data_IF_815014691202
#
_entry.id   IF_815014691202
#
_cell.length_a   1.000
_cell.length_b   1.000
_cell.length_c   1.000
_cell.angle_alpha   90.00
_cell.angle_beta   90.00
_cell.angle_gamma   90.00
#
_symmetry.space_group_name_H-M   'P 1'
#
loop_
_entity.id
_entity.type
_entity.pdbx_description
1 polymer ?
#
# COMPACT_ATOMS: atom_id res chain seq x y z
N UNK A 1 -21.88 32.01 54.84
CA UNK A 1 -20.81 31.23 55.54
C UNK A 1 -20.75 29.58 55.14
N UNK A 2 -22.22 28.77 55.14
CA UNK A 2 -21.64 27.29 54.84
C UNK A 2 -21.19 27.40 53.53
N UNK A 3 -22.03 27.86 52.47
CA UNK A 3 -22.44 27.40 51.07
C UNK A 3 -21.47 28.41 50.59
N UNK A 4 -20.89 29.32 51.30
CA UNK A 4 -19.27 30.21 50.55
C UNK A 4 -18.22 29.20 50.96
N UNK A 5 -18.15 28.64 51.98
CA UNK A 5 -17.08 27.40 52.40
C UNK A 5 -17.12 26.14 51.72
N UNK A 6 -18.06 25.55 51.43
CA UNK A 6 -18.78 24.49 50.28
C UNK A 6 -17.67 25.18 48.70
N UNK A 7 -18.26 26.00 48.41
CA UNK A 7 -17.75 26.47 47.19
C UNK A 7 -16.14 26.78 47.03
N UNK A 8 -15.72 27.43 47.79
CA UNK A 8 -14.45 27.47 48.16
C UNK A 8 -13.37 26.42 47.59
N UNK A 9 -14.23 24.93 48.47
CA UNK A 9 -13.69 23.98 48.63
C UNK A 9 -13.80 23.18 47.48
N UNK A 10 -15.19 23.62 46.51
CA UNK A 10 -15.12 22.94 45.11
C UNK A 10 -14.08 23.64 44.19
N UNK A 11 -13.67 25.12 44.56
CA UNK A 11 -12.72 25.32 43.57
C UNK A 11 -11.41 24.87 44.21
N UNK A 12 -11.25 24.45 45.33
CA UNK A 12 -10.14 23.67 45.62
C UNK A 12 -9.43 22.42 45.16
N UNK A 13 -10.71 21.68 45.00
CA UNK A 13 -10.62 20.48 44.35
C UNK A 13 -10.43 20.24 42.46
N UNK A 14 -11.23 21.32 42.13
CA UNK A 14 -11.17 21.48 40.60
C UNK A 14 -9.72 21.93 40.24
N UNK A 15 -9.20 22.71 41.01
CA UNK A 15 -7.34 22.90 40.99
C UNK A 15 -6.73 21.45 41.41
N UNK A 16 -6.55 20.86 41.92
CA UNK A 16 -6.37 19.33 42.37
C UNK A 16 -6.47 18.48 41.17
N UNK A 17 -6.89 18.65 40.28
CA UNK A 17 -7.43 17.53 39.19
C UNK A 17 -7.52 16.17 39.54
N UNK A 18 -8.21 16.08 41.03
CA UNK A 18 -8.03 14.42 41.55
C UNK A 18 -9.92 13.90 40.90
N UNK A 19 -9.95 13.03 40.23
CA UNK A 19 -11.47 12.38 39.88
C UNK A 19 -12.23 11.96 41.03
N UNK A 20 -11.47 11.12 42.44
CA UNK A 20 -12.06 10.81 43.21
C UNK A 20 -12.64 11.78 44.00
N UNK A 21 -11.91 12.93 44.43
CA UNK A 21 -11.89 14.27 45.28
C UNK A 21 -13.33 14.56 44.57
N UNK A 22 -13.33 14.66 43.01
CA UNK A 22 -14.20 15.33 42.13
C UNK A 22 -15.67 14.90 42.32
N UNK A 23 -15.79 13.67 42.01
CA UNK A 23 -16.66 12.35 42.48
C UNK A 23 -17.37 12.89 43.69
N UNK A 24 -16.39 12.89 44.96
CA UNK A 24 -16.80 12.99 46.13
C UNK A 24 -17.54 14.12 46.29
N UNK A 25 -16.76 15.32 45.89
CA UNK A 25 -17.49 16.39 45.77
C UNK A 25 -18.94 16.89 45.36
N UNK A 26 -19.15 16.53 44.57
CA UNK A 26 -20.48 16.43 43.09
C UNK A 26 -21.10 15.36 44.21
N UNK A 27 -20.65 14.21 44.93
CA UNK A 27 -22.23 13.69 45.44
C UNK A 27 -22.44 14.32 46.90
N UNK A 28 -21.55 14.97 47.32
CA UNK A 28 -21.58 15.62 48.65
C UNK A 28 -22.49 17.20 48.46
N UNK A 29 -22.69 18.08 47.54
CA UNK A 29 -23.22 18.78 47.01
C UNK A 29 -24.72 18.46 46.33
N UNK A 30 -25.19 17.42 46.00
CA UNK A 30 -26.20 16.54 45.40
C UNK A 30 -27.17 16.26 46.57
N UNK A 31 -26.33 15.61 47.61
CA UNK A 31 -27.11 15.27 49.17
C UNK A 31 -27.52 16.54 50.13
N UNK A 32 -26.25 17.96 49.79
CA UNK A 32 -26.75 18.87 50.63
C UNK A 32 -27.93 19.48 50.14
N UNK A 33 -27.78 19.79 48.27
CA UNK A 33 -28.77 20.87 47.67
C UNK A 33 -30.44 19.82 47.86
N UNK A 34 -30.51 18.31 48.44
CA UNK A 34 -31.55 17.72 48.16
C UNK A 34 -32.04 18.16 49.82
N UNK A 35 -31.04 18.18 50.37
CA UNK A 35 -31.33 18.00 52.09
C UNK A 35 -32.45 19.53 52.32
N UNK A 36 -31.50 20.60 51.80
CA UNK A 36 -31.80 22.22 51.43
C UNK A 36 -33.33 22.02 51.20
N UNK A 37 -33.36 21.22 50.35
CA UNK A 37 -35.08 21.47 49.12
C UNK A 37 -35.91 21.15 50.33
N UNK A 38 -35.86 19.79 50.76
CA UNK A 38 -36.51 19.26 51.83
C UNK A 38 -36.89 20.00 52.79
N UNK A 39 -35.93 20.70 53.34
CA UNK A 39 -36.31 22.03 54.36
C UNK A 39 -36.68 22.98 53.75
N UNK A 40 -36.85 23.68 52.90
CA UNK A 40 -37.52 24.91 51.84
C UNK A 40 -38.38 24.61 51.84
N UNK A 41 -39.05 23.07 51.16
CA UNK A 41 -40.75 22.58 51.20
C UNK A 41 -41.53 22.74 53.00
N UNK A 42 -40.74 22.36 54.11
CA UNK A 42 -41.11 22.03 54.68
C UNK A 42 -41.28 23.46 55.54
N UNK A 43 -41.02 24.75 55.28
CA UNK A 43 -40.83 25.95 55.48
C UNK A 43 -41.78 26.94 55.09
N UNK A 44 -41.74 26.32 53.65
CA UNK A 44 -42.95 26.80 52.98
C UNK A 44 -44.23 26.55 53.49
N UNK A 45 -45.05 25.25 53.12
CA UNK A 45 -46.01 24.67 53.86
C UNK A 45 -46.59 25.62 55.26
N UNK A 46 -45.16 25.18 56.47
CA UNK A 46 -46.05 26.16 58.28
C UNK A 46 -45.84 27.91 57.45
N UNK A 47 -45.21 28.75 56.70
CA UNK A 47 -45.43 29.78 56.33
C UNK A 47 -46.83 29.70 55.88
N UNK A 48 -47.21 29.45 55.00
CA UNK A 48 -48.70 29.34 53.68
C UNK A 48 -49.92 29.13 55.06
N UNK A 49 -49.51 27.94 56.16
CA UNK A 49 -50.38 27.87 57.28
C UNK A 49 -50.92 28.62 57.97
N UNK A 50 -49.46 30.08 58.24
CA UNK A 50 -49.67 31.32 59.30
C UNK A 50 -50.34 32.46 58.41
N UNK A 51 -50.59 32.30 57.31
CA UNK A 51 -50.73 33.65 56.54
C UNK A 51 -50.10 34.62 56.34
N UNK A 52 -48.86 34.47 56.78
CA UNK A 52 -47.74 35.84 56.36
C UNK A 52 -47.48 36.23 54.76
N UNK A 53 -47.04 37.62 54.70
CA UNK A 53 -47.23 38.29 53.49
C UNK A 53 -46.64 36.89 52.54
N UNK A 54 -47.48 37.15 51.32
CA UNK A 54 -46.92 36.41 50.21
C UNK A 54 -45.74 36.49 49.14
N UNK A 55 -45.31 37.94 49.27
CA UNK A 55 -44.52 39.03 48.56
C UNK A 55 -43.36 38.72 49.17
N UNK A 56 -42.56 38.40 51.03
CA UNK A 56 -41.85 38.42 51.33
C UNK A 56 -41.40 36.82 50.94
N UNK A 57 -42.49 36.07 50.81
CA UNK A 57 -42.08 34.76 50.98
C UNK A 57 -41.41 34.03 48.98
N UNK A 58 -42.39 35.37 48.27
CA UNK A 58 -41.86 35.00 46.99
C UNK A 58 -40.28 35.48 46.86
N UNK A 59 -40.03 36.58 47.29
CA UNK A 59 -38.60 37.16 47.25
C UNK A 59 -37.53 36.12 47.81
N UNK A 60 -37.92 35.21 48.73
CA UNK A 60 -37.17 34.91 49.47
C UNK A 60 -36.76 33.13 48.53
N UNK A 61 -38.10 32.76 48.19
CA UNK A 61 -37.96 31.62 47.18
C UNK A 61 -36.83 31.81 45.92
N UNK A 62 -37.24 33.05 45.24
CA UNK A 62 -36.48 33.71 44.30
C UNK A 62 -34.63 33.59 44.84
N UNK A 63 -34.42 34.17 46.10
CA UNK A 63 -32.88 34.09 46.76
C UNK A 63 -32.44 32.68 46.36
N UNK A 64 -33.13 31.69 46.68
CA UNK A 64 -33.05 30.65 47.41
C UNK A 64 -32.95 29.44 46.00
N UNK A 65 -33.96 30.26 44.87
CA UNK A 65 -33.79 29.38 43.46
C UNK A 65 -32.10 29.72 43.11
N UNK A 66 -31.64 31.14 43.21
CA UNK A 66 -30.78 31.29 42.85
C UNK A 66 -28.84 31.05 42.99
N UNK A 67 -29.05 30.65 44.39
CA UNK A 67 -28.25 29.20 45.68
C UNK A 67 -28.14 28.50 44.45
N UNK A 68 -29.29 27.68 44.44
CA UNK A 68 -29.67 26.40 43.94
C UNK A 68 -29.43 26.02 42.82
N UNK A 69 -29.43 27.05 41.33
CA UNK A 69 -28.48 27.57 40.22
C UNK A 69 -27.45 27.47 40.35
N UNK A 70 -26.35 27.98 41.33
CA UNK A 70 -25.32 28.08 41.40
C UNK A 70 -24.56 26.86 42.04
N UNK A 71 -25.41 25.72 42.77
CA UNK A 71 -25.14 24.57 42.73
C UNK A 71 -25.06 23.76 41.90
N UNK A 72 -25.87 23.78 40.89
CA UNK A 72 -26.09 23.32 39.49
C UNK A 72 -24.75 23.56 38.94
N UNK A 73 -24.59 24.55 38.39
CA UNK A 73 -23.00 24.90 38.07
C UNK A 73 -21.83 24.17 38.29
N UNK A 74 -21.97 24.49 39.95
CA UNK A 74 -20.76 23.48 40.58
C UNK A 74 -20.96 22.27 40.11
N UNK A 75 -22.02 21.85 40.15
CA UNK A 75 -22.28 20.04 39.70
C UNK A 75 -21.64 20.20 38.07
N UNK A 76 -22.38 20.94 37.52
CA UNK A 76 -21.67 20.55 35.61
C UNK A 76 -20.54 20.74 35.44
N UNK A 77 -19.32 21.87 36.54
CA UNK A 77 -17.74 21.84 36.23
C UNK A 77 -17.39 21.13 36.54
N UNK A 78 -17.73 20.08 37.73
CA UNK A 78 -17.32 18.54 38.32
C UNK A 78 -17.32 17.73 37.28
N UNK A 79 -18.75 17.52 36.58
CA UNK A 79 -18.76 16.43 35.49
C UNK A 79 -17.91 17.19 34.46
N UNK A 80 -17.89 17.89 33.98
CA UNK A 80 -16.96 18.62 32.87
C UNK A 80 -15.74 18.23 32.82
N UNK A 81 -15.44 18.16 34.36
CA UNK A 81 -13.72 18.15 34.68
C UNK A 81 -13.36 16.21 34.48
N UNK A 82 -14.45 15.76 35.19
CA UNK A 82 -14.45 14.44 35.92
C UNK A 82 -14.49 13.55 33.87
N UNK A 83 -14.96 13.96 32.79
CA UNK A 83 -15.28 13.45 31.65
C UNK A 83 -14.08 13.92 31.07
N UNK A 84 -12.97 14.88 31.39
CA UNK A 84 -11.80 15.42 31.01
C UNK A 84 -11.03 14.35 31.37
N UNK A 85 -11.25 14.35 32.64
CA UNK A 85 -9.66 12.81 33.28
C UNK A 85 -9.91 11.66 32.27
N UNK A 86 -11.67 11.28 32.18
CA UNK A 86 -11.78 10.27 31.80
C UNK A 86 -11.68 9.61 29.98
N UNK A 87 -11.75 11.22 29.61
CA UNK A 87 -11.11 11.39 27.77
C UNK A 87 -9.52 11.33 27.77
N UNK A 88 -8.36 12.16 28.70
CA UNK A 88 -7.20 12.27 28.82
C UNK A 88 -6.70 10.45 29.28
N UNK A 89 -7.45 10.16 30.10
CA UNK A 89 -6.89 8.29 30.76
C UNK A 89 -7.35 7.36 29.18
N UNK A 90 -8.40 7.95 28.63
CA UNK A 90 -8.73 7.05 26.97
C UNK A 90 -7.92 7.32 26.47
N UNK A 91 -7.35 8.22 25.89
CA UNK A 91 -6.00 8.60 24.94
C UNK A 91 -4.89 8.33 25.31
N UNK A 92 -4.36 8.51 26.95
CA UNK A 92 -3.02 8.09 26.97
C UNK A 92 -2.96 6.43 26.99
N UNK A 93 -4.17 5.50 27.38
CA UNK A 93 -4.14 4.52 27.10
C UNK A 93 -4.08 3.54 25.99
N UNK A 94 -4.67 4.28 24.80
CA UNK A 94 -4.72 4.16 23.05
C UNK A 94 -3.24 4.58 22.96
N UNK A 95 -2.65 5.63 23.38
CA UNK A 95 -0.90 5.73 22.60
C UNK A 95 -0.31 4.92 23.26
N UNK A 96 -0.22 4.46 24.66
CA UNK A 96 0.22 3.49 25.29
C UNK A 96 0.31 2.26 24.32
N UNK A 97 -0.69 2.00 24.27
CA UNK A 97 -0.79 0.17 23.18
C UNK A 97 -0.37 0.69 22.07
N UNK A 98 -0.69 1.59 21.36
CA UNK A 98 -0.10 1.80 19.82
C UNK A 98 1.73 2.09 19.99
N UNK A 99 2.06 2.83 21.39
CA UNK A 99 3.59 2.69 21.63
C UNK A 99 4.16 1.06 21.21
N UNK A 100 3.44 0.45 22.42
CA UNK A 100 3.93 -1.37 22.58
C UNK A 100 3.57 -1.88 21.74
N UNK A 101 2.80 -1.46 20.41
CA UNK A 101 2.75 -2.57 19.65
C UNK A 101 3.77 -1.84 18.76
N UNK A 102 4.00 -0.42 18.43
CA UNK A 102 5.06 -0.37 17.43
C UNK A 102 6.86 -0.82 17.75
N UNK A 103 6.86 -0.64 18.79
CA UNK A 103 8.07 -1.33 19.80
C UNK A 103 7.85 -2.97 19.67
N UNK A 104 7.17 -3.59 19.33
CA UNK A 104 7.13 -4.78 19.10
C UNK A 104 7.44 -5.40 17.59
N UNK A 105 6.79 -3.83 16.60
CA UNK A 105 6.98 -4.42 15.01
C UNK A 105 8.34 -4.24 15.30
N UNK A 106 8.76 -3.09 15.57
CA UNK A 106 10.01 -2.28 15.14
C UNK A 106 11.42 -3.67 15.72
N UNK A 107 11.09 -4.37 16.73
CA UNK A 107 11.78 -5.46 17.23
C UNK A 107 11.43 -6.49 16.48
N UNK A 108 10.48 -6.74 16.10
CA UNK A 108 9.77 -8.02 14.95
C UNK A 108 10.96 -7.49 13.33
N UNK A 109 11.24 -6.44 12.92
CA UNK A 109 11.57 -5.70 12.08
C UNK A 109 13.19 -6.51 12.02
N UNK A 110 13.69 -5.35 13.48
CA UNK A 110 15.14 -5.96 13.55
C UNK A 110 15.84 -7.26 13.54
N UNK A 111 14.72 -8.38 14.32
CA UNK A 111 15.17 -9.90 14.03
C UNK A 111 15.56 -10.50 12.83
N UNK A 112 14.40 -9.33 11.99
CA UNK A 112 14.38 -9.94 10.89
C UNK A 112 15.33 -9.52 9.74
N UNK A 113 15.72 -8.64 10.12
CA UNK A 113 16.78 -7.31 8.93
C UNK A 113 17.86 -8.50 9.85
N UNK A 114 18.63 -9.00 10.82
CA UNK A 114 19.73 -9.68 11.26
C UNK A 114 19.68 -10.70 10.60
N UNK A 115 18.63 -11.69 11.25
CA UNK A 115 18.60 -13.27 10.03
C UNK A 115 18.70 -12.69 8.71
N UNK A 116 18.00 -11.79 7.82
CA UNK A 116 18.42 -11.52 6.17
C UNK A 116 19.82 -11.68 6.51
N UNK A 117 20.25 -10.57 7.38
CA UNK A 117 21.87 -10.14 6.95
C UNK A 117 22.72 -11.43 7.33
N UNK A 118 22.78 -11.98 8.05
CA UNK A 118 22.99 -13.69 8.39
C UNK A 118 22.62 -14.83 7.28
N UNK A 119 21.65 -14.42 6.75
CA UNK A 119 21.33 -15.41 5.02
C UNK A 119 22.13 -14.90 4.12
N UNK A 120 22.26 -13.50 3.83
CA UNK A 120 23.37 -13.21 2.88
C UNK A 120 24.31 -13.07 3.33
N UNK A 121 25.03 -13.06 4.08
CA UNK A 121 26.64 -13.45 4.38
C UNK A 121 26.75 -14.99 4.30
N UNK A 122 25.74 -15.99 4.93
CA UNK A 122 26.55 -17.50 4.77
C UNK A 122 26.02 -17.68 2.87
N UNK A 123 25.38 -17.45 2.36
CA UNK A 123 24.93 -17.13 1.23
C UNK A 123 26.51 -16.94 0.44
N UNK A 124 26.97 -15.28 0.94
CA UNK A 124 27.68 -14.82 0.42
C UNK A 124 29.12 -15.64 0.61
N UNK A 125 29.27 -16.45 2.00
CA UNK A 125 30.34 -17.19 1.91
C UNK A 125 30.41 -18.51 1.13
N UNK A 126 29.25 -19.33 1.00
CA UNK A 126 29.09 -20.04 -0.21
C UNK A 126 29.17 -20.13 -1.71
N UNK A 127 29.07 -18.66 -1.75
CA UNK A 127 28.71 -18.13 -3.55
C UNK A 127 29.99 -18.37 -3.65
N UNK A 128 31.36 -17.78 -2.61
CA UNK A 128 33.06 -17.96 -2.82
C UNK A 128 33.72 -19.00 -2.90
N UNK A 129 33.31 -19.64 -1.54
CA UNK A 129 33.78 -20.88 -1.21
C UNK A 129 33.26 -22.35 -1.77
N UNK A 130 32.32 -21.73 -2.53
CA UNK A 130 31.80 -22.87 -3.39
C UNK A 130 30.94 -24.28 -2.11
N UNK A 131 30.06 -25.08 -2.81
CA UNK A 131 29.62 -26.21 -2.25
C UNK A 131 30.88 -26.96 -1.93
N UNK A 132 30.85 -27.51 -0.60
CA UNK A 132 32.03 -28.79 0.02
C UNK A 132 32.55 -29.69 -0.97
N UNK A 133 31.42 -30.15 -1.64
CA UNK A 133 31.80 -31.52 -2.49
C UNK A 133 32.54 -30.29 -3.78
N UNK A 134 32.94 -29.47 -3.67
CA UNK A 134 33.60 -28.79 -5.03
C UNK A 134 34.85 -29.07 -4.89
N UNK A 135 35.45 -29.35 -3.41
CA UNK A 135 36.85 -28.96 -3.30
C UNK A 135 37.64 -30.35 -3.81
N UNK A 136 36.82 -31.47 -3.75
CA UNK A 136 37.32 -32.90 -3.70
C UNK A 136 36.58 -33.68 -4.90
N UNK A 137 37.31 -33.77 -5.96
CA UNK A 137 36.76 -34.51 -7.02
C UNK A 137 36.18 -35.51 -7.32
N UNK A 138 36.36 -36.17 -6.14
CA UNK A 138 36.02 -37.67 -5.73
C UNK A 138 34.08 -37.77 -5.53
N UNK A 139 34.14 -36.33 -5.15
CA UNK A 139 32.93 -36.20 -4.30
C UNK A 139 32.13 -35.60 -5.30
N UNK A 140 32.15 -35.12 -6.39
CA UNK A 140 31.68 -34.25 -7.88
C UNK A 140 30.35 -35.08 -7.94
N UNK A 141 29.38 -34.58 -8.23
CA UNK A 141 28.31 -35.30 -8.94
C UNK A 141 28.82 -36.13 -10.00
N UNK A 142 27.80 -37.17 -10.63
CA UNK A 142 28.24 -38.09 -11.93
C UNK A 142 28.13 -37.03 -12.66
N UNK A 143 28.58 -37.30 -13.87
CA UNK A 143 27.90 -36.44 -15.01
C UNK A 143 27.06 -36.46 -15.47
N UNK A 144 25.58 -35.80 -15.66
CA UNK A 144 24.18 -36.33 -15.93
C UNK A 144 24.14 -36.03 -16.85
N UNK A 145 24.84 -36.78 -18.05
CA UNK A 145 24.67 -37.09 -19.29
C UNK A 145 22.73 -37.01 -19.42
N UNK A 146 22.43 -36.24 -20.11
CA UNK A 146 20.68 -35.99 -20.12
C UNK A 146 20.30 -36.81 -20.86
N UNK A 147 19.40 -38.45 -20.79
CA UNK A 147 19.15 -39.08 -21.27
C UNK A 147 17.73 -38.41 -21.39
N UNK A 148 17.81 -38.40 -23.38
CA UNK A 148 16.02 -38.05 -23.41
C UNK A 148 14.88 -38.90 -22.82
N UNK A 149 14.41 -38.06 -21.89
CA UNK A 149 13.05 -38.54 -21.47
C UNK A 149 12.04 -38.92 -22.05
N UNK A 150 11.02 -39.30 -22.04
CA UNK A 150 9.77 -39.82 -23.33
C UNK A 150 9.23 -37.90 -23.15
N UNK A 151 8.92 -37.44 -21.99
CA UNK A 151 8.92 -36.12 -22.09
C UNK A 151 9.53 -34.83 -23.20
N UNK A 152 11.01 -35.19 -23.08
CA UNK A 152 11.31 -34.49 -23.52
C UNK A 152 11.72 -35.02 -25.06
N UNK A 153 11.82 -35.84 -25.11
CA UNK A 153 11.10 -36.55 -26.92
C UNK A 153 10.02 -36.31 -27.17
N UNK A 154 8.96 -36.27 -26.38
CA UNK A 154 7.29 -35.28 -26.77
C UNK A 154 7.93 -34.23 -27.53
N UNK A 155 8.64 -33.19 -26.63
CA UNK A 155 8.80 -32.08 -27.23
C UNK A 155 9.47 -31.75 -28.02
N UNK A 156 10.87 -32.58 -27.75
CA UNK A 156 11.84 -32.25 -28.98
C UNK A 156 10.68 -32.70 -30.44
N UNK A 157 9.73 -33.89 -30.78
CA UNK A 157 9.08 -34.04 -32.15
C UNK A 157 8.15 -32.67 -32.16
N UNK A 158 7.45 -31.88 -30.90
CA UNK A 158 6.79 -31.34 -31.23
C UNK A 158 7.41 -29.64 -31.73
N UNK A 159 8.67 -29.72 -31.37
CA UNK A 159 9.21 -28.14 -31.97
C UNK A 159 9.61 -28.86 -33.04
N UNK A 160 10.45 -29.76 -33.62
CA UNK A 160 10.50 -30.77 -35.42
C UNK A 160 9.03 -30.35 -36.34
N UNK A 161 7.73 -30.58 -35.12
CA UNK A 161 6.68 -30.60 -36.40
C UNK A 161 6.52 -29.29 -36.56
N UNK A 162 6.28 -28.74 -35.32
CA UNK A 162 5.78 -26.81 -35.63
C UNK A 162 6.96 -26.55 -36.57
N UNK A 163 8.39 -26.44 -36.01
CA UNK A 163 8.97 -26.09 -37.23
C UNK A 163 9.57 -26.48 -38.41
N UNK A 164 9.13 -27.69 -38.80
CA UNK A 164 8.34 -28.52 -40.38
C UNK A 164 7.57 -27.46 -40.82
N UNK A 165 6.09 -27.89 -39.89
CA UNK A 165 4.86 -26.66 -40.44
C UNK A 165 5.28 -25.34 -40.97
N UNK A 166 6.22 -24.89 -39.75
CA UNK A 166 6.66 -22.94 -40.28
C UNK A 166 6.85 -23.36 -41.93
N UNK A 167 7.94 -24.26 -41.94
CA UNK A 167 8.95 -24.26 -43.24
C UNK A 167 7.49 -24.65 -44.43
N UNK A 168 6.79 -25.50 -44.56
CA UNK A 168 6.36 -25.82 -45.11
C UNK A 168 4.90 -24.84 -45.90
N UNK A 169 4.41 -24.11 -44.29
CA UNK A 169 3.80 -23.31 -45.25
C UNK A 169 4.24 -21.72 -45.90
N UNK A 170 5.69 -21.97 -45.43
CA UNK A 170 6.11 -20.72 -46.56
C UNK A 170 6.84 -21.11 -48.32
N UNK A 171 6.05 -22.65 -48.96
CA UNK A 171 6.14 -22.60 -50.02
C UNK A 171 5.33 -21.31 -50.95
N UNK A 172 4.85 -20.38 -50.50
CA UNK A 172 4.43 -19.14 -51.20
C UNK A 172 5.49 -18.42 -51.39
N UNK A 173 6.54 -18.53 -52.27
CA UNK A 173 7.62 -17.55 -52.39
C UNK A 173 7.08 -15.96 -52.24
N UNK A 174 7.71 -15.24 -51.08
CA UNK A 174 6.80 -13.47 -50.58
C UNK A 174 6.83 -12.84 -51.98
N UNK A 175 8.00 -13.16 -52.77
CA UNK A 175 8.17 -11.96 -54.04
C UNK A 175 6.78 -13.14 -55.14
N UNK A 176 5.88 -13.62 -54.65
CA UNK A 176 5.06 -13.96 -55.79
C UNK A 176 4.10 -12.90 -55.25
N UNK A 177 3.95 -12.66 -54.01
CA UNK A 177 2.90 -11.92 -53.62
C UNK A 177 3.32 -10.58 -53.64
N UNK A 178 4.61 -10.11 -53.70
CA UNK A 178 4.70 -8.75 -54.10
C UNK A 178 4.20 -8.37 -55.83
N UNK A 179 4.40 -9.63 -56.01
CA UNK A 179 4.06 -9.70 -58.14
C UNK A 179 2.05 -9.73 -57.92
N UNK A 180 1.69 -10.24 -56.84
CA UNK A 180 0.09 -10.10 -57.49
C UNK A 180 -0.07 -8.84 -56.80
N UNK A 181 0.13 -8.35 -56.01
CA UNK A 181 -0.01 -7.18 -54.98
C UNK A 181 0.09 -5.81 -56.15
N UNK A 182 1.08 -5.70 -56.74
CA UNK A 182 1.75 -4.24 -56.90
C UNK A 182 1.84 -4.67 -59.23
N UNK A 183 1.63 -3.69 -59.66
CA UNK A 183 1.89 -3.37 -61.26
C UNK A 183 3.52 -3.88 -61.46
N UNK A 184 4.19 -4.91 -62.44
CA UNK A 184 4.92 -5.52 -62.85
C UNK A 184 6.25 -4.27 -62.84
N UNK A 185 5.91 -3.50 -63.32
CA UNK A 185 7.42 -2.51 -63.14
C UNK A 185 7.64 -2.34 -61.82
N UNK A 186 6.86 -1.88 -60.88
CA UNK A 186 6.38 -1.86 -59.40
C UNK A 186 7.63 -3.03 -58.28
N UNK A 187 6.54 -3.99 -58.62
CA UNK A 187 6.91 -5.17 -58.39
C UNK A 187 8.99 -5.38 -58.38
N UNK A 188 9.18 -5.46 -60.02
CA UNK A 188 10.50 -5.50 -60.36
C UNK A 188 11.81 -4.68 -59.21
N UNK A 189 10.98 -3.16 -59.49
CA UNK A 189 11.83 -2.60 -58.40
C UNK A 189 11.64 -2.76 -57.04
N UNK A 190 10.75 -3.14 -56.40
CA UNK A 190 11.13 -4.10 -54.99
C UNK A 190 11.85 -4.93 -55.16
N UNK A 191 11.69 -6.12 -55.99
CA UNK A 191 12.70 -7.16 -55.64
C UNK A 191 14.16 -7.09 -55.96
N UNK A 192 14.37 -5.36 -57.14
CA UNK A 192 15.72 -5.64 -57.31
C UNK A 192 16.29 -4.37 -56.59
N UNK A 193 15.62 -3.75 -55.26
CA UNK A 193 15.84 -3.43 -54.08
C UNK A 193 16.06 -4.28 -53.17
N UNK A 194 15.08 -5.23 -52.66
CA UNK A 194 15.93 -6.41 -51.83
C UNK A 194 17.13 -7.14 -52.62
N UNK A 195 17.16 -7.41 -53.66
CA UNK A 195 18.52 -8.26 -54.21
C UNK A 195 19.33 -7.28 -53.64
N UNK A 196 19.48 -6.25 -54.17
CA UNK A 196 20.96 -5.16 -53.66
C UNK A 196 20.87 -5.40 -51.80
N UNK A 197 19.88 -5.27 -51.75
CA UNK A 197 20.13 -5.11 -50.10
C UNK A 197 20.63 -6.51 -49.57
N UNK A 198 20.38 -7.78 -50.06
CA UNK A 198 20.71 -8.76 -49.92
C UNK A 198 22.04 -8.83 -50.36
N UNK A 199 22.37 -8.14 -51.48
CA UNK A 199 23.72 -8.25 -52.07
C UNK A 199 24.91 -7.60 -51.28
N UNK A 200 24.32 -6.46 -50.53
CA UNK A 200 25.05 -5.32 -49.81
C UNK A 200 25.29 -5.81 -48.24
N UNK A 201 24.21 -6.99 -47.42
CA UNK A 201 24.35 -7.21 -46.28
C UNK A 201 24.83 -8.44 -46.17
N UNK A 202 25.19 -9.56 -47.22
CA UNK A 202 25.80 -11.14 -47.37
C UNK A 202 27.08 -10.72 -47.44
N UNK A 203 28.05 -9.82 -48.45
CA UNK A 203 29.39 -9.47 -48.36
C UNK A 203 30.50 -8.61 -47.50
N UNK A 204 31.45 -9.61 -47.46
CA UNK A 204 32.20 -9.23 -46.20
C UNK A 204 32.76 -8.07 -46.23
N UNK A 205 32.82 -7.42 -45.14
CA UNK A 205 33.47 -5.30 -44.98
C UNK A 205 34.75 -5.81 -45.67
N UNK A 206 34.55 -4.77 -46.77
CA UNK A 206 35.92 -4.34 -47.79
C UNK A 206 34.96 -4.54 -49.10
N UNK A 207 33.89 -4.59 -49.50
CA UNK A 207 33.45 -4.21 -50.99
C UNK A 207 32.28 -3.12 -50.96
N UNK A 208 32.91 -2.23 -51.77
CA UNK A 208 31.96 -0.96 -51.71
C UNK A 208 30.28 -1.08 -51.66
N UNK A 209 29.71 -1.07 -50.97
CA UNK A 209 28.34 -1.03 -50.82
C UNK A 209 27.77 -0.22 -52.43
N UNK A 210 27.01 -0.83 -52.75
CA UNK A 210 26.35 -0.25 -53.96
C UNK A 210 24.72 1.08 -53.68
N UNK A 211 25.20 2.36 -53.46
CA UNK A 211 24.45 3.29 -52.74
C UNK A 211 23.77 4.67 -54.02
N UNK A 212 22.41 4.54 -54.50
CA UNK A 212 22.00 5.76 -54.61
C UNK A 212 20.97 5.09 -55.37
N UNK A 213 20.25 5.93 -56.63
CA UNK A 213 19.21 5.39 -57.40
C UNK A 213 19.57 3.77 -57.92
N UNK A 214 17.88 3.01 -58.41
CA UNK A 214 18.39 1.80 -59.04
C UNK A 214 19.15 2.51 -60.61
N UNK A 215 20.12 1.23 -60.57
CA UNK A 215 20.52 1.53 -62.21
C UNK A 215 19.28 0.82 -63.26
N UNK A 216 19.07 0.92 -64.51
CA UNK A 216 18.69 0.71 -65.53
C UNK A 216 19.07 -0.90 -65.87
N UNK A 217 20.42 -1.04 -65.27
CA UNK A 217 20.84 -2.60 -65.08
C UNK A 217 20.50 -3.46 -64.54
N UNK A 218 20.39 -2.74 -63.17
CA UNK A 218 19.43 -3.81 -61.73
C UNK A 218 18.29 -3.87 -62.62
N UNK A 219 17.33 -3.13 -63.03
CA UNK A 219 15.67 -3.65 -63.35
C UNK A 219 15.87 -4.53 -64.60
N UNK A 220 17.02 -4.61 -65.50
CA UNK A 220 16.92 -5.30 -66.51
C UNK A 220 17.39 -6.77 -65.98
N UNK A 221 18.36 -6.53 -65.45
CA UNK A 221 18.55 -8.32 -64.77
C UNK A 221 17.35 -8.63 -63.97
N UNK A 222 16.64 -8.36 -62.76
CA UNK A 222 15.42 -8.43 -62.41
C UNK A 222 14.02 -8.94 -63.67
N UNK A 223 14.13 -8.10 -64.75
CA UNK A 223 13.10 -8.46 -66.02
C UNK A 223 13.32 -9.80 -66.15
N UNK A 224 14.88 -10.14 -66.25
CA UNK A 224 15.43 -11.57 -66.91
C UNK A 224 15.04 -12.66 -66.22
N UNK A 225 15.40 -12.20 -64.88
CA UNK A 225 14.63 -13.02 -64.16
C UNK A 225 13.34 -13.84 -63.46
N UNK A 226 12.63 -12.53 -64.12
CA UNK A 226 10.76 -13.15 -64.08
C UNK A 226 10.76 -13.48 -65.56
N UNK A 227 11.40 -13.79 -66.37
CA UNK A 227 11.00 -14.45 -67.68
C UNK A 227 11.58 -15.86 -67.37
N UNK A 228 12.27 -16.39 -66.26
CA UNK A 228 13.09 -17.30 -66.38
C UNK A 228 14.43 -17.74 -66.82
N UNK A 229 14.41 -16.57 -67.43
CA UNK A 229 16.14 -16.68 -68.61
C UNK A 229 17.34 -16.18 -67.42
N UNK A 230 17.93 -16.79 -66.86
CA UNK A 230 19.05 -16.80 -66.16
C UNK A 230 19.83 -17.28 -64.77
N UNK A 231 20.53 -17.93 -65.55
CA UNK A 231 21.04 -18.96 -64.48
C UNK A 231 21.72 -18.33 -62.90
N UNK A 232 21.64 -19.13 -62.04
CA UNK A 232 21.65 -18.88 -60.80
C UNK A 232 23.86 -18.94 -60.70
N UNK A 233 24.32 -18.05 -60.22
CA UNK A 233 25.72 -18.31 -60.05
C UNK A 233 26.07 -18.44 -58.44
N UNK A 234 26.28 -19.48 -58.26
CA UNK A 234 26.81 -19.99 -56.74
C UNK A 234 27.96 -18.85 -56.33
#
# INVERSE_FOLDING_TARGET
MATEKTRTKTSEILEKQDRQASERQKQSIINISKAVNELKETIEEKQFAKGEDEGAIAEWSKLYESELEKADQDIKLLDQQIKKMDDDEREAKTAYEHERKLAFELELFERKAKFQEELEKTKQELWWRGPNWLKDPERWPDDIVPQPTVESNAEAKLVKSVLAVAVAVNDGNEADEVLKKFPLQKALRVCAWMRRFANNALHKRGRSRVIGPLTTSELARQHKWGEGVGDLPV
#
